data_IF_946249271162
#
_entry.id   IF_946249271162
#
_cell.length_a   1.000
_cell.length_b   1.000
_cell.length_c   1.000
_cell.angle_alpha   90.00
_cell.angle_beta   90.00
_cell.angle_gamma   90.00
#
_symmetry.space_group_name_H-M   'P 1'
#
loop_
_entity.id
_entity.type
_entity.pdbx_description
1 polymer ?
#
# COMPACT_ATOMS: atom_id res chain seq x y z
N UNK A 1 -13.15 -25.84 -3.10
CA UNK A 1 -11.96 -25.83 -4.01
C UNK A 1 -10.38 -26.21 -3.25
N UNK A 2 -10.30 -25.96 -2.44
CA UNK A 2 -9.50 -26.07 -1.43
C UNK A 2 -7.93 -25.19 -1.71
N UNK A 3 -7.94 -24.19 -2.97
CA UNK A 3 -6.86 -23.49 -2.85
C UNK A 3 -5.97 -23.48 -2.24
N UNK A 4 -6.00 -23.07 -1.10
CA UNK A 4 -4.73 -22.73 -0.24
C UNK A 4 -4.42 -24.44 0.37
N UNK A 5 -4.29 -25.06 -0.34
CA UNK A 5 -3.66 -26.36 -0.64
C UNK A 5 -2.98 -26.34 -1.47
N UNK A 6 -1.70 -26.72 -1.61
CA UNK A 6 -0.78 -26.59 -2.55
C UNK A 6 -1.00 -27.88 -3.78
N UNK A 7 -1.26 -28.12 -4.89
CA UNK A 7 -1.34 -29.00 -5.74
C UNK A 7 -0.64 -30.57 -5.52
N UNK A 8 0.23 -29.99 -5.17
CA UNK A 8 1.42 -31.34 -5.05
C UNK A 8 1.16 -32.00 -4.45
N UNK A 9 0.67 -31.61 -3.00
CA UNK A 9 0.07 -32.58 -1.75
C UNK A 9 -1.12 -33.06 -1.78
N UNK A 10 -1.44 -32.16 -3.26
CA UNK A 10 -2.87 -33.41 -3.42
C UNK A 10 -2.83 -34.36 -4.16
N UNK A 11 -1.59 -34.44 -4.94
CA UNK A 11 -1.12 -35.62 -6.51
C UNK A 11 -1.67 -34.73 -7.25
N UNK A 12 -1.80 -33.42 -7.92
CA UNK A 12 -2.70 -33.16 -9.01
C UNK A 12 -1.26 -33.00 -9.68
N UNK A 13 -1.41 -32.80 -11.54
CA UNK A 13 -0.24 -32.74 -12.14
C UNK A 13 0.45 -31.18 -12.44
N UNK A 14 1.82 -31.14 -12.53
CA UNK A 14 2.25 -29.95 -12.47
C UNK A 14 1.62 -28.62 -13.31
N UNK A 15 0.77 -28.91 -14.45
CA UNK A 15 0.45 -27.83 -14.81
C UNK A 15 -0.93 -27.34 -14.01
N UNK A 16 -1.68 -28.42 -13.54
CA UNK A 16 -3.03 -28.24 -12.30
C UNK A 16 -2.53 -27.52 -10.98
N UNK A 17 -1.16 -28.23 -10.84
CA UNK A 17 -0.57 -27.35 -9.76
C UNK A 17 -0.17 -25.80 -9.88
N UNK A 18 0.30 -25.99 -10.44
CA UNK A 18 1.18 -24.22 -11.04
C UNK A 18 -0.21 -23.47 -11.36
N UNK A 19 -1.41 -24.15 -11.97
CA UNK A 19 -2.51 -23.21 -12.16
C UNK A 19 -3.26 -23.01 -10.86
N UNK A 20 -3.30 -23.85 -10.05
CA UNK A 20 -3.98 -23.58 -8.82
C UNK A 20 -3.15 -22.82 -7.53
N UNK A 21 -1.54 -22.60 -7.50
CA UNK A 21 -0.80 -21.62 -7.46
C UNK A 21 -0.92 -20.19 -7.70
N UNK A 22 -1.18 -19.48 -8.91
CA UNK A 22 -1.84 -18.38 -9.70
C UNK A 22 -2.78 -18.41 -9.32
N UNK A 23 -3.68 -19.29 -9.57
CA UNK A 23 -5.28 -18.53 -9.12
C UNK A 23 -5.59 -18.27 -7.81
N UNK A 24 -5.20 -19.24 -6.65
CA UNK A 24 -4.78 -18.87 -5.09
C UNK A 24 -4.26 -17.57 -4.69
N UNK A 25 -3.19 -17.36 -5.30
CA UNK A 25 -2.23 -15.97 -4.77
C UNK A 25 -3.14 -14.68 -5.70
N UNK A 26 -3.32 -15.39 -6.94
CA UNK A 26 -3.95 -13.82 -7.30
C UNK A 26 -5.70 -13.95 -6.61
N UNK A 27 -5.88 -14.76 -6.27
CA UNK A 27 -7.44 -13.76 -5.48
C UNK A 27 -7.04 -13.50 -4.02
N UNK A 28 -6.00 -14.29 -3.43
CA UNK A 28 -5.48 -14.05 -2.01
C UNK A 28 -5.47 -12.12 -2.08
N UNK A 29 -4.45 -11.90 -3.10
CA UNK A 29 -3.84 -10.26 -3.52
C UNK A 29 -4.80 -9.55 -3.86
N UNK A 30 -5.60 -9.81 -4.41
CA UNK A 30 -6.76 -8.98 -4.68
C UNK A 30 -7.87 -8.73 -3.89
N UNK A 31 -8.51 -10.03 -3.05
CA UNK A 31 -8.90 -10.08 -1.88
C UNK A 31 -8.42 -8.99 -0.94
N UNK A 32 -7.09 -9.13 -0.08
CA UNK A 32 -6.03 -8.04 0.59
C UNK A 32 -6.47 -7.04 0.25
N UNK A 33 -6.06 -6.26 -1.40
CA UNK A 33 -6.19 -5.20 -2.14
C UNK A 33 -7.61 -4.38 -1.94
N UNK A 34 -9.34 -5.48 -1.64
CA UNK A 34 -10.09 -4.83 -2.05
C UNK A 34 -10.56 -4.33 -0.51
N UNK A 35 -10.30 -5.09 0.48
CA UNK A 35 -10.23 -5.29 2.11
C UNK A 35 -9.93 -3.56 2.40
N UNK A 36 -8.46 -3.69 1.76
CA UNK A 36 -7.49 -2.25 1.42
C UNK A 36 -8.46 -1.08 1.58
N UNK A 37 -9.01 -1.44 0.37
CA UNK A 37 -9.95 -0.24 -0.36
C UNK A 37 -11.12 -0.32 0.19
N UNK A 38 -11.18 -0.49 1.04
CA UNK A 38 -12.76 -0.68 1.97
C UNK A 38 -12.44 -0.61 3.49
N UNK A 39 -11.05 -0.41 3.86
CA UNK A 39 -10.84 0.12 5.23
C UNK A 39 -10.61 -1.21 6.17
N UNK A 40 -11.34 -2.14 5.56
CA UNK A 40 -11.69 -3.53 5.82
C UNK A 40 -10.24 -4.77 6.41
N UNK A 41 -9.74 -4.78 7.64
CA UNK A 41 -9.08 -5.86 7.41
C UNK A 41 -9.00 -7.55 7.58
N UNK A 42 -8.38 -8.12 6.27
CA UNK A 42 -8.95 -9.33 5.30
C UNK A 42 -7.90 -10.34 6.89
N UNK A 43 -6.84 -10.29 7.05
CA UNK A 43 -5.68 -10.89 7.65
C UNK A 43 -6.40 -12.08 8.63
N UNK A 44 -7.54 -11.66 9.50
CA UNK A 44 -7.70 -12.61 10.61
C UNK A 44 -8.55 -13.37 9.82
N UNK A 45 -9.52 -13.76 8.81
CA UNK A 45 -9.51 -14.67 8.18
C UNK A 45 -9.56 -15.82 7.11
N UNK A 46 -8.22 -15.20 6.98
CA UNK A 46 -7.25 -16.26 5.86
C UNK A 46 -7.05 -17.03 6.52
N UNK A 47 -7.67 -18.37 5.70
CA UNK A 47 -6.44 -19.62 6.23
C UNK A 47 -5.18 -20.31 6.03
N UNK A 48 -4.83 -20.43 7.01
CA UNK A 48 -3.51 -21.40 6.64
C UNK A 48 -3.03 -21.78 5.27
N UNK A 49 -2.36 -21.37 4.46
CA UNK A 49 -1.83 -21.90 3.31
C UNK A 49 -0.70 -22.57 3.27
N UNK A 50 -0.15 -23.72 2.44
CA UNK A 50 0.76 -24.11 2.22
C UNK A 50 0.97 -23.91 0.94
N UNK A 51 0.33 -23.40 0.03
CA UNK A 51 0.47 -23.17 -1.08
C UNK A 51 1.67 -22.38 -1.80
N UNK A 52 2.69 -22.73 -2.46
CA UNK A 52 3.69 -22.52 -2.93
C UNK A 52 3.56 -21.01 -3.83
N UNK A 53 4.45 -20.02 -4.01
CA UNK A 53 4.59 -19.15 -5.01
C UNK A 53 4.56 -19.84 -6.79
N UNK A 54 4.02 -18.74 -7.16
CA UNK A 54 3.87 -19.46 -8.97
C UNK A 54 4.95 -19.06 -9.62
N UNK A 55 5.44 -19.84 -10.23
CA UNK A 55 7.12 -19.74 -11.09
C UNK A 55 6.59 -18.26 -12.04
N UNK A 56 7.89 -18.04 -12.47
CA UNK A 56 8.16 -16.86 -12.86
C UNK A 56 8.68 -17.11 -14.85
N UNK A 57 7.43 -18.04 -14.90
CA UNK A 57 7.36 -18.43 -16.50
C UNK A 57 5.99 -17.85 -17.50
N UNK A 58 6.20 -17.75 -18.62
CA UNK A 58 5.34 -17.50 -19.75
C UNK A 58 4.03 -18.55 -19.64
N UNK A 59 3.22 -17.92 -19.75
CA UNK A 59 1.97 -19.01 -20.19
C UNK A 59 1.91 -19.58 -21.71
N UNK A 60 2.83 -19.38 -22.63
CA UNK A 60 2.96 -20.36 -23.67
C UNK A 60 4.00 -21.33 -23.30
N UNK A 61 5.14 -21.51 -22.20
CA UNK A 61 5.79 -23.00 -21.64
C UNK A 61 4.61 -23.59 -20.37
N UNK A 62 3.40 -23.30 -20.55
CA UNK A 62 2.70 -24.03 -19.97
C UNK A 62 1.70 -24.82 -20.52
N UNK A 63 0.97 -26.64 -20.15
CA UNK A 63 0.89 -27.45 -20.75
C UNK A 63 0.00 -28.34 -20.71
N UNK A 64 -1.44 -28.61 -20.48
CA UNK A 64 -2.00 -29.98 -19.52
C UNK A 64 -1.09 -31.27 -19.43
N UNK A 65 -1.09 -31.32 -20.16
CA UNK A 65 0.13 -33.17 -19.95
C UNK A 65 1.54 -33.06 -19.71
N UNK A 66 2.20 -31.59 -19.08
CA UNK A 66 3.35 -31.85 -19.02
C UNK A 66 4.15 -33.02 -17.57
N UNK A 67 5.20 -33.14 -18.04
CA UNK A 67 5.67 -33.87 -16.86
C UNK A 67 6.46 -33.19 -15.81
N UNK A 68 7.10 -31.98 -16.33
CA UNK A 68 7.38 -31.26 -15.09
C UNK A 68 7.50 -30.06 -15.46
N UNK A 69 7.43 -28.98 -14.35
CA UNK A 69 7.74 -27.34 -15.08
C UNK A 69 8.89 -27.19 -15.61
N UNK A 70 8.53 -26.16 -16.60
CA UNK A 70 10.05 -25.24 -16.86
C UNK A 70 10.74 -24.58 -15.59
N UNK A 71 12.09 -24.05 -15.89
CA UNK A 71 12.77 -23.22 -15.05
C UNK A 71 12.44 -22.04 -14.85
N UNK A 72 12.27 -21.48 -14.03
CA UNK A 72 11.86 -20.15 -13.90
C UNK A 72 12.60 -19.20 -14.85
N UNK A 73 11.95 -18.48 -15.26
CA UNK A 73 12.67 -17.61 -16.61
C UNK A 73 13.80 -16.39 -15.55
N UNK A 74 15.17 -16.24 -16.07
CA UNK A 74 15.52 -15.15 -15.13
C UNK A 74 15.27 -13.58 -15.32
N UNK A 75 14.96 -13.03 -16.82
CA UNK A 75 14.40 -11.95 -16.94
C UNK A 75 12.68 -11.65 -16.70
N UNK A 76 11.93 -10.23 -16.98
CA UNK A 76 10.64 -10.18 -16.90
C UNK A 76 9.94 -10.90 -17.57
N UNK A 77 8.75 -11.40 -17.37
CA UNK A 77 7.54 -12.18 -17.89
C UNK A 77 6.17 -11.43 -17.11
N UNK A 78 5.75 -11.72 -17.34
CA UNK A 78 3.91 -11.54 -17.39
C UNK A 78 4.01 -11.29 -15.97
N UNK A 79 4.33 -12.45 -15.35
CA UNK A 79 4.36 -13.03 -13.87
C UNK A 79 5.33 -12.28 -12.80
N UNK A 80 6.39 -11.13 -13.34
CA UNK A 80 6.91 -10.62 -12.73
C UNK A 80 5.71 -9.38 -11.78
N UNK A 81 5.33 -9.13 -12.36
CA UNK A 81 4.58 -7.88 -11.66
C UNK A 81 3.50 -8.66 -10.35
N UNK A 82 2.41 -10.03 -10.59
CA UNK A 82 1.95 -10.67 -10.29
C UNK A 82 2.86 -11.39 -8.82
N UNK A 83 4.16 -11.70 -9.48
CA UNK A 83 4.95 -12.80 -8.31
C UNK A 83 5.43 -11.37 -7.10
N UNK A 84 6.18 -10.01 -7.63
CA UNK A 84 6.01 -9.25 -6.41
C UNK A 84 4.96 -9.04 -5.54
N UNK A 85 3.90 -8.33 -6.39
CA UNK A 85 2.76 -8.13 -5.63
C UNK A 85 2.12 -9.52 -4.14
N UNK A 86 2.46 -10.67 -5.03
CA UNK A 86 2.36 -11.43 -3.70
C UNK A 86 3.54 -11.42 -2.93
N UNK A 87 4.56 -11.85 -2.94
CA UNK A 87 5.67 -11.01 -2.35
C UNK A 87 5.18 -10.08 -0.77
N UNK A 88 4.95 -9.01 -1.43
CA UNK A 88 4.36 -8.16 -0.86
C UNK A 88 3.53 -8.44 0.36
N UNK A 89 2.19 -9.06 -0.50
CA UNK A 89 1.03 -9.55 0.08
C UNK A 89 1.09 -10.47 1.22
N UNK A 90 2.26 -11.29 1.41
CA UNK A 90 2.51 -12.27 2.29
C UNK A 90 3.50 -11.96 3.04
N UNK A 91 4.57 -10.83 3.01
CA UNK A 91 4.91 -10.12 3.81
C UNK A 91 4.52 -9.36 4.79
N UNK A 92 3.15 -8.60 4.19
CA UNK A 92 2.55 -7.26 4.47
C UNK A 92 1.50 -8.61 5.90
N UNK A 93 1.67 -9.33 5.27
CA UNK A 93 0.25 -10.72 6.25
C UNK A 93 1.37 -10.78 7.41
N UNK A 94 2.58 -11.66 7.06
CA UNK A 94 3.44 -11.70 8.10
C UNK A 94 4.04 -10.86 9.49
N UNK A 95 3.94 -10.12 8.43
CA UNK A 95 4.18 -8.47 9.89
C UNK A 95 3.04 -8.16 10.06
N UNK A 96 1.88 -8.38 10.14
CA UNK A 96 0.57 -7.90 10.85
C UNK A 96 0.39 -8.97 12.02
N UNK A 97 0.32 -10.33 11.56
CA UNK A 97 0.46 -11.11 12.58
C UNK A 97 1.68 -11.19 13.43
N UNK A 98 2.75 -11.09 13.07
CA UNK A 98 3.98 -10.33 14.14
C UNK A 98 3.43 -9.41 14.57
N UNK A 99 2.79 -7.84 14.27
CA UNK A 99 2.20 -6.92 15.30
C UNK A 99 1.59 -7.76 16.47
N UNK A 100 0.37 -8.69 16.00
CA UNK A 100 -0.38 -9.23 17.21
C UNK A 100 0.23 -10.23 17.96
N UNK A 101 1.48 -10.60 17.74
CA UNK A 101 2.22 -11.85 18.65
C UNK A 101 2.34 -11.22 19.95
N UNK A 102 2.71 -12.21 21.20
CA UNK A 102 3.23 -11.62 22.47
C UNK A 102 4.71 -12.12 22.25
N UNK A 103 5.62 -12.00 20.75
CA UNK A 103 6.89 -11.94 20.34
C UNK A 103 7.85 -10.13 21.39
N UNK A 104 8.98 -10.02 22.39
CA UNK A 104 8.97 -9.00 22.66
C UNK A 104 9.34 -7.90 21.23
N UNK A 105 9.24 -6.53 21.76
CA UNK A 105 9.21 -5.65 20.66
C UNK A 105 11.05 -5.64 19.85
N UNK A 106 12.23 -6.09 20.04
CA UNK A 106 13.28 -6.26 19.77
C UNK A 106 13.44 -6.89 18.63
N UNK A 107 12.39 -8.22 19.24
CA UNK A 107 12.61 -9.41 18.15
C UNK A 107 11.63 -9.46 17.22
N UNK A 108 10.28 -8.04 17.19
CA UNK A 108 9.38 -7.89 16.30
C UNK A 108 10.27 -6.81 15.45
N UNK A 109 10.77 -5.42 16.17
CA UNK A 109 11.64 -5.00 14.80
C UNK A 109 12.84 -5.71 14.16
N UNK A 110 13.52 -6.50 14.67
CA UNK A 110 14.33 -7.14 13.83
C UNK A 110 13.75 -7.98 12.59
N UNK A 111 12.51 -8.44 12.70
CA UNK A 111 12.42 -9.52 11.89
C UNK A 111 11.38 -8.30 10.84
N UNK A 112 10.76 -7.52 11.33
CA UNK A 112 10.15 -6.11 10.47
C UNK A 112 11.37 -5.65 9.69
N UNK A 113 12.48 -5.25 9.91
CA UNK A 113 13.60 -4.65 9.14
C UNK A 113 14.35 -5.56 8.64
N UNK A 114 14.30 -7.00 8.60
CA UNK A 114 14.79 -8.03 7.77
C UNK A 114 13.96 -8.08 6.44
N UNK A 115 12.54 -8.32 6.74
CA UNK A 115 11.68 -8.57 5.50
C UNK A 115 11.45 -7.38 5.05
N UNK A 116 11.51 -5.95 5.49
CA UNK A 116 11.55 -5.01 4.27
C UNK A 116 12.55 -4.72 3.78
N UNK A 117 14.17 -4.94 3.90
CA UNK A 117 14.79 -5.13 3.58
C UNK A 117 14.85 -6.22 2.59
N UNK A 118 15.17 -7.47 2.40
CA UNK A 118 14.51 -8.42 1.55
C UNK A 118 13.61 -8.25 0.81
N UNK A 119 12.52 -7.63 1.01
CA UNK A 119 11.62 -6.89 -0.07
C UNK A 119 12.06 -5.88 -0.69
N UNK A 120 12.68 -5.12 -0.49
CA UNK A 120 13.82 -3.63 -1.09
C UNK A 120 14.87 -4.31 -1.92
N UNK A 121 15.37 -5.44 -1.63
CA UNK A 121 15.92 -6.18 -2.88
C UNK A 121 15.33 -6.54 -3.97
N UNK A 122 14.76 -7.61 -3.35
CA UNK A 122 13.15 -8.07 -4.75
C UNK A 122 13.00 -6.96 -5.73
N UNK A 123 12.02 -5.68 -4.80
CA UNK A 123 12.05 -4.38 -5.97
C UNK A 123 13.16 -4.10 -6.87
N UNK A 124 14.04 -4.11 -6.17
CA UNK A 124 15.52 -3.54 -7.09
C UNK A 124 16.15 -4.11 -8.17
N UNK A 125 15.94 -5.78 -7.68
CA UNK A 125 16.43 -6.52 -8.37
C UNK A 125 14.82 -6.75 -10.01
N UNK A 126 13.40 -6.16 -9.26
CA UNK A 126 12.75 -5.92 -10.16
C UNK A 126 13.28 -4.73 -11.39
N UNK A 127 13.19 -3.91 -10.94
CA UNK A 127 13.86 -2.58 -11.62
C UNK A 127 15.01 -3.37 -12.25
N UNK A 128 16.01 -3.98 -12.19
CA UNK A 128 16.90 -4.10 -12.80
C UNK A 128 16.17 -5.14 -13.99
N UNK A 129 15.50 -5.81 -14.03
CA UNK A 129 15.11 -6.84 -15.18
C UNK A 129 13.83 -5.84 -16.17
N UNK A 130 13.54 -4.81 -15.86
CA UNK A 130 12.67 -3.82 -16.42
C UNK A 130 13.15 -3.17 -17.25
N UNK A 131 12.96 -2.99 -19.12
CA UNK A 131 13.22 -2.22 -19.21
C UNK A 131 12.41 -0.82 -19.29
N UNK A 132 13.13 0.57 -19.48
CA UNK A 132 12.29 2.05 -19.63
C UNK A 132 11.58 2.22 -20.61
N UNK A 133 11.55 1.48 -21.63
CA UNK A 133 10.67 1.34 -23.11
C UNK A 133 9.94 0.60 -23.23
N UNK A 134 9.23 -0.26 -22.79
CA UNK A 134 8.47 -1.13 -22.60
C UNK A 134 7.69 -0.66 -21.90
N UNK A 135 6.69 -0.21 -22.08
CA UNK A 135 5.30 0.42 -21.23
C UNK A 135 4.89 -0.37 -19.66
N UNK A 136 4.71 -1.53 -20.17
CA UNK A 136 4.23 -2.89 -19.03
C UNK A 136 5.56 -3.11 -18.12
N UNK A 137 6.60 -2.60 -19.02
CA UNK A 137 7.54 -3.40 -17.53
C UNK A 137 8.00 -2.23 -16.88
N UNK A 138 7.87 -0.53 -17.73
CA UNK A 138 8.05 0.69 -16.62
C UNK A 138 6.58 0.60 -15.55
N UNK A 139 5.73 0.43 -15.87
CA UNK A 139 4.35 -0.03 -14.98
C UNK A 139 4.68 -0.77 -14.29
N UNK A 140 5.34 -2.41 -14.46
CA UNK A 140 5.37 -3.19 -13.39
C UNK A 140 6.51 -2.33 -11.99
N UNK A 141 7.90 -1.93 -12.82
CA UNK A 141 8.66 -1.14 -11.66
C UNK A 141 8.08 0.04 -10.84
N UNK A 142 7.26 0.77 -11.72
CA UNK A 142 6.64 1.88 -10.40
C UNK A 142 5.45 0.71 -9.48
N UNK A 143 4.65 0.10 -9.77
CA UNK A 143 4.36 -0.87 -9.64
C UNK A 143 5.17 -1.42 -8.17
N UNK A 144 6.13 -1.91 -8.49
CA UNK A 144 6.84 -2.85 -7.63
C UNK A 144 7.32 -1.56 -6.53
N UNK A 145 7.69 -0.11 -6.77
CA UNK A 145 8.30 0.92 -6.25
C UNK A 145 7.24 1.48 -5.10
N UNK A 146 6.48 1.97 -5.37
CA UNK A 146 5.22 2.25 -4.48
C UNK A 146 4.56 1.18 -3.85
N UNK A 147 4.25 -0.06 -4.08
CA UNK A 147 3.58 -1.12 -3.03
C UNK A 147 5.12 -1.31 -1.76
N UNK A 148 5.85 -1.64 -2.34
CA UNK A 148 7.02 -1.14 -1.01
C UNK A 148 6.99 -0.16 0.11
N UNK A 149 6.87 0.89 -0.12
CA UNK A 149 6.87 1.96 0.12
C UNK A 149 5.67 2.31 1.16
N UNK A 150 4.56 2.01 0.40
CA UNK A 150 3.13 1.66 1.29
C UNK A 150 3.43 1.00 1.80
N UNK A 151 3.99 -0.55 1.76
CA UNK A 151 3.72 -1.69 3.21
C UNK A 151 5.21 -1.17 4.04
N UNK A 152 5.81 -0.54 3.84
CA UNK A 152 6.58 0.17 4.51
C UNK A 152 6.09 1.12 5.72
N UNK A 153 5.35 2.13 5.16
CA UNK A 153 4.88 3.20 5.90
C UNK A 153 3.66 2.25 6.54
N UNK A 154 2.79 1.40 6.21
CA UNK A 154 2.11 1.01 6.87
C UNK A 154 2.76 0.25 8.08
N UNK A 155 3.35 -0.74 8.03
CA UNK A 155 4.05 -1.56 8.87
C UNK A 155 4.85 -1.17 9.66
N UNK A 156 5.52 -0.23 9.69
CA UNK A 156 6.28 0.69 10.95
C UNK A 156 5.03 1.54 11.96
N UNK A 157 4.13 1.87 10.64
CA UNK A 157 3.12 2.59 12.27
C UNK A 157 2.39 1.33 12.76
N UNK A 158 2.21 0.62 12.42
CA UNK A 158 2.05 -0.61 12.90
C UNK A 158 2.59 -1.45 14.04
N UNK A 159 3.79 -1.21 13.79
CA UNK A 159 5.00 -1.61 14.92
C UNK A 159 5.02 -0.65 16.01
N UNK A 160 5.03 0.45 15.19
CA UNK A 160 4.95 1.75 16.74
C UNK A 160 3.91 1.96 17.44
N UNK A 161 2.72 1.27 17.20
CA UNK A 161 1.76 1.13 17.96
C UNK A 161 1.42 0.04 18.94
N UNK A 162 2.16 -0.48 18.64
CA UNK A 162 2.50 -1.77 19.33
C UNK A 162 3.68 -1.73 21.19
N UNK A 163 4.10 -0.49 20.99
CA UNK A 163 4.90 0.27 21.85
C UNK A 163 4.27 0.24 23.27
N UNK A 164 4.22 -0.26 24.19
CA UNK A 164 3.19 0.22 25.59
C UNK A 164 3.25 1.58 26.23
N UNK A 165 4.90 1.98 25.73
CA UNK A 165 5.33 3.08 27.00
C UNK A 165 6.31 4.16 26.23
N UNK A 166 5.81 4.46 25.34
CA UNK A 166 5.86 5.71 24.36
C UNK A 166 4.49 6.48 24.32
N UNK A 167 4.58 7.84 25.23
CA UNK A 167 3.86 8.70 25.08
C UNK A 167 3.11 8.86 23.33
N UNK A 168 1.63 9.08 23.23
CA UNK A 168 1.50 8.71 21.95
C UNK A 168 2.21 10.36 20.94
N UNK A 169 2.26 11.04 21.93
CA UNK A 169 2.80 12.19 21.05
C UNK A 169 4.14 12.27 20.78
N UNK A 170 4.74 11.33 21.52
CA UNK A 170 6.69 11.16 21.11
C UNK A 170 6.65 10.39 19.45
N UNK A 171 5.66 9.56 19.56
CA UNK A 171 5.63 8.98 17.79
C UNK A 171 5.98 9.97 16.71
N UNK A 172 6.99 9.71 16.32
CA UNK A 172 7.92 10.58 15.02
C UNK A 172 7.32 9.99 13.93
N UNK A 173 5.67 9.85 13.69
CA UNK A 173 5.14 9.25 12.39
C UNK A 173 5.38 9.83 11.37
N UNK A 174 5.56 11.49 11.53
CA UNK A 174 5.40 12.59 9.95
C UNK A 174 6.88 12.63 10.14
N UNK A 175 7.65 11.83 9.86
CA UNK A 175 8.93 12.12 9.19
C UNK A 175 9.50 12.61 7.70
N UNK A 176 10.25 13.56 7.41
CA UNK A 176 10.34 14.09 6.17
C UNK A 176 10.77 12.50 5.37
N UNK A 177 11.51 11.73 5.57
CA UNK A 177 11.57 10.31 4.53
C UNK A 177 10.28 10.02 3.87
N UNK A 178 9.38 10.00 4.90
CA UNK A 178 8.30 9.34 4.95
C UNK A 178 7.35 10.24 3.93
N UNK A 179 7.47 11.30 4.13
CA UNK A 179 7.04 12.71 3.60
C UNK A 179 7.60 12.23 1.67
N UNK A 180 8.72 12.41 1.67
CA UNK A 180 9.26 12.33 0.79
C UNK A 180 9.04 10.95 -0.29
N UNK A 181 9.14 9.68 0.41
CA UNK A 181 8.70 8.84 -0.53
C UNK A 181 6.90 8.38 -0.68
N UNK A 182 6.36 9.26 0.34
CA UNK A 182 4.74 9.48 -0.19
C UNK A 182 4.60 10.64 -1.48
N UNK A 183 5.03 11.65 -1.26
CA UNK A 183 4.97 12.57 -2.60
C UNK A 183 5.44 11.75 -3.62
N UNK A 184 6.28 10.73 -3.74
CA UNK A 184 7.28 10.15 -5.07
C UNK A 184 5.83 9.11 -5.59
N UNK A 185 5.57 8.43 -4.74
CA UNK A 185 4.80 7.52 -4.72
C UNK A 185 3.29 8.36 -5.33
N UNK A 186 2.69 9.32 -5.61
CA UNK A 186 1.80 10.39 -5.57
C UNK A 186 2.15 10.33 -6.84
N UNK A 187 3.52 11.39 -7.14
CA UNK A 187 3.77 12.00 -8.16
C UNK A 187 3.84 10.61 -9.62
N UNK A 188 4.51 9.33 -9.34
CA UNK A 188 4.22 8.69 -10.02
C UNK A 188 3.00 8.49 -10.78
N UNK A 189 1.74 8.12 -9.34
CA UNK A 189 0.66 7.89 -9.74
C UNK A 189 0.09 8.92 -10.85
N UNK A 190 0.01 10.33 -10.52
CA UNK A 190 -0.52 11.24 -11.35
C UNK A 190 0.03 11.22 -12.24
N UNK A 191 1.57 10.97 -12.85
CA UNK A 191 2.34 11.05 -14.13
C UNK A 191 2.33 10.38 -14.80
N UNK A 192 1.81 8.57 -13.79
CA UNK A 192 1.19 7.40 -15.26
C UNK A 192 -0.11 7.65 -15.79
N UNK A 193 -0.94 8.39 -15.09
CA UNK A 193 -2.09 8.74 -15.81
C UNK A 193 -2.43 9.92 -16.81
N UNK A 194 -1.20 11.04 -16.86
CA UNK A 194 -0.83 11.70 -17.63
C UNK A 194 -0.08 11.16 -18.69
N UNK A 195 0.52 9.62 -18.69
CA UNK A 195 1.06 10.00 -19.95
C UNK A 195 0.67 8.89 -20.35
N UNK A 196 0.85 9.20 -22.14
CA UNK A 196 -0.50 8.44 -23.22
C UNK A 196 -0.01 6.66 -23.50
N UNK A 197 1.37 6.65 -23.00
CA UNK A 197 2.12 5.63 -22.92
C UNK A 197 1.47 4.22 -22.06
N UNK A 198 1.04 4.53 -21.00
CA UNK A 198 -0.38 4.28 -19.92
C UNK A 198 -1.34 3.92 -20.49
N UNK A 199 -2.21 4.53 -21.29
CA UNK A 199 -3.23 4.52 -21.88
C UNK A 199 -4.63 3.20 -21.90
N UNK A 200 -3.81 2.07 -22.22
CA UNK A 200 -3.75 0.90 -22.41
C UNK A 200 -4.26 0.14 -20.70
N UNK A 201 -2.84 0.95 -19.97
CA UNK A 201 -3.17 0.13 -18.58
C UNK A 201 -4.01 0.91 -17.97
N UNK A 202 -4.22 1.75 -18.05
CA UNK A 202 -5.10 2.58 -16.94
C UNK A 202 -6.29 1.91 -15.99
N UNK A 203 -6.76 0.91 -16.67
CA UNK A 203 -7.65 -0.10 -15.79
C UNK A 203 -7.01 -0.61 -14.41
N UNK A 204 -5.65 -0.99 -14.72
CA UNK A 204 -4.90 -1.67 -13.69
C UNK A 204 -4.53 -0.59 -12.34
N UNK A 205 -4.37 0.75 -13.08
CA UNK A 205 -4.48 2.28 -12.14
C UNK A 205 -5.23 2.33 -11.66
N UNK A 206 -6.55 2.09 -12.00
CA UNK A 206 -7.86 2.31 -11.61
C UNK A 206 -8.38 1.46 -10.18
N UNK A 207 -7.70 0.33 -9.81
CA UNK A 207 -7.94 -0.96 -9.39
C UNK A 207 -6.76 -0.79 -8.56
N UNK A 208 -5.80 0.37 -8.49
CA UNK A 208 -5.08 0.61 -7.47
C UNK A 208 -4.76 1.72 -7.14
N UNK A 209 -5.77 2.77 -6.69
CA UNK A 209 -5.51 4.05 -5.67
C UNK A 209 -4.85 4.19 -4.79
N UNK A 210 -3.95 5.44 -4.97
CA UNK A 210 -2.89 5.68 -4.13
C UNK A 210 -3.48 6.61 -2.55
N UNK A 211 -4.74 6.06 -2.01
CA UNK A 211 -5.18 6.76 -0.93
C UNK A 211 -4.69 6.73 0.31
N UNK A 212 -3.90 5.88 0.51
CA UNK A 212 -2.81 6.13 2.02
C UNK A 212 -2.02 7.01 2.01
N UNK A 213 -1.27 6.92 0.60
CA UNK A 213 -0.33 8.55 0.65
C UNK A 213 -0.84 9.49 0.40
N UNK A 214 -2.09 9.46 -0.05
CA UNK A 214 -2.92 11.33 -0.23
C UNK A 214 -3.13 11.25 1.03
N UNK A 215 -3.75 9.96 2.07
CA UNK A 215 -4.45 10.63 3.76
C UNK A 215 -2.96 11.08 4.35
N UNK A 216 -2.13 10.29 4.15
CA UNK A 216 -0.82 10.48 5.05
C UNK A 216 -0.33 11.82 4.77
N UNK A 217 -0.14 12.32 3.58
CA UNK A 217 0.50 13.64 3.71
C UNK A 217 -0.29 14.88 3.87
N UNK A 218 -1.63 14.55 3.67
CA UNK A 218 -2.81 15.16 4.33
C UNK A 218 -2.84 15.50 5.52
N UNK A 219 -2.78 14.23 6.55
CA UNK A 219 -2.06 14.06 8.10
C UNK A 219 -0.83 15.00 8.34
N UNK A 220 0.14 14.46 7.86
CA UNK A 220 1.71 15.02 8.02
C UNK A 220 1.42 16.26 7.92
N UNK A 221 1.16 17.18 6.60
CA UNK A 221 0.40 18.67 6.63
C UNK A 221 -0.11 19.17 7.93
N UNK A 222 -0.67 18.40 8.54
CA UNK A 222 -1.71 19.04 10.21
C UNK A 222 -0.99 19.33 10.97
N UNK A 223 0.13 17.97 10.98
CA UNK A 223 1.08 17.89 12.08
C UNK A 223 2.46 18.51 12.21
N UNK A 224 2.89 18.81 10.82
CA UNK A 224 4.09 19.41 10.20
C UNK A 224 4.00 20.19 9.25
N UNK A 225 3.41 21.55 9.60
CA UNK A 225 3.36 21.93 8.14
C UNK A 225 4.18 22.46 8.27
N UNK A 226 5.24 22.83 8.28
CA UNK A 226 6.72 23.81 8.13
C UNK A 226 7.69 22.19 8.05
N UNK A 227 8.57 22.53 6.59
CA UNK A 227 9.31 21.71 6.68
C UNK A 227 9.93 21.91 4.66
N UNK A 228 10.93 21.05 4.67
CA UNK A 228 11.56 21.84 3.16
C UNK A 228 10.27 21.41 1.80
N UNK A 229 9.99 20.00 2.36
CA UNK A 229 9.34 19.19 1.55
C UNK A 229 8.24 19.68 0.96
N UNK A 230 7.61 20.22 2.23
CA UNK A 230 6.04 21.03 2.42
C UNK A 230 5.58 21.15 1.14
N UNK A 231 6.09 22.35 0.25
CA UNK A 231 5.40 22.83 -0.52
C UNK A 231 5.52 21.63 -1.78
N UNK A 232 6.46 20.54 -2.05
CA UNK A 232 6.22 19.35 -2.89
C UNK A 232 5.04 18.64 -2.42
N UNK A 233 4.85 18.47 -1.07
CA UNK A 233 3.37 17.67 -0.52
C UNK A 233 2.31 18.01 -0.70
N UNK A 234 2.21 19.65 -0.70
CA UNK A 234 0.83 19.97 -1.41
C UNK A 234 0.45 19.90 -2.69
N UNK A 235 2.10 19.79 -3.56
CA UNK A 235 1.38 19.86 -4.84
C UNK A 235 1.23 18.40 -5.71
N UNK A 236 1.86 17.79 -5.36
CA UNK A 236 1.80 16.33 -5.29
C UNK A 236 0.11 15.85 -5.07
N UNK A 237 -0.34 16.30 -3.44
CA UNK A 237 -1.38 15.92 -3.13
C UNK A 237 -2.58 16.46 -3.67
N UNK A 238 -2.55 17.89 -4.08
CA UNK A 238 -3.73 18.68 -4.74
C UNK A 238 -3.61 17.94 -6.12
N UNK A 239 -2.68 17.35 -6.81
CA UNK A 239 -2.73 16.77 -8.18
C UNK A 239 -3.29 15.72 -8.15
N UNK A 240 -3.05 14.78 -7.03
CA UNK A 240 -3.89 13.30 -6.67
C UNK A 240 -5.24 13.74 -6.38
N UNK A 241 -5.48 14.47 -5.64
CA UNK A 241 -7.48 15.01 -5.16
C UNK A 241 -7.90 15.41 -6.48
N UNK A 242 -7.24 16.03 -7.26
CA UNK A 242 -8.08 16.27 -8.71
C UNK A 242 -8.13 15.37 -9.54
N UNK A 243 -7.06 14.21 -9.70
CA UNK A 243 -7.08 13.08 -10.53
C UNK A 243 -8.40 12.39 -9.75
N UNK A 244 -8.53 11.81 -8.71
CA UNK A 244 -9.72 11.42 -8.77
C UNK A 244 -11.02 11.66 -8.09
N UNK A 245 -11.23 13.20 -8.31
CA UNK A 245 -12.02 13.81 -8.29
C UNK A 245 -12.77 13.64 -9.77
N UNK A 246 -11.69 14.14 -10.70
CA UNK A 246 -12.26 14.11 -12.22
C UNK A 246 -12.49 12.31 -11.97
N UNK A 247 -12.19 11.31 -11.63
CA UNK A 247 -12.25 9.88 -12.02
C UNK A 247 -13.83 9.24 -11.40
N UNK A 248 -14.04 10.38 -10.19
CA UNK A 248 -15.34 9.90 -9.75
C UNK A 248 -16.39 10.88 -10.20
N UNK A 249 -15.84 11.64 -11.33
CA UNK A 249 -16.89 12.22 -12.04
C UNK A 249 -17.44 11.24 -12.80
N UNK A 250 -16.45 10.74 -13.65
CA UNK A 250 -17.19 9.73 -14.81
C UNK A 250 -17.12 8.84 -14.14
N UNK A 251 -17.72 8.67 -13.22
CA UNK A 251 -17.85 7.11 -12.17
C UNK A 251 -19.63 7.52 -11.50
N UNK A 252 -20.56 6.87 -11.63
CA UNK A 252 -22.33 7.45 -11.51
C UNK A 252 -22.44 6.81 -9.83
N UNK A 253 -21.31 6.71 -9.01
CA UNK A 253 -21.20 6.47 -7.53
C UNK A 253 -21.36 7.49 -6.99
N UNK A 254 -21.75 7.38 -5.54
CA UNK A 254 -20.98 8.03 -4.69
C UNK A 254 -19.84 8.54 -3.96
N UNK A 255 -18.87 9.56 -3.73
CA UNK A 255 -17.70 9.98 -3.44
C UNK A 255 -17.22 8.59 -2.37
N UNK A 256 -15.77 7.66 -2.54
CA UNK A 256 -15.43 7.22 -1.60
C UNK A 256 -15.02 8.16 0.26
N UNK A 257 -15.62 7.02 0.84
CA UNK A 257 -15.48 7.66 1.79
C UNK A 257 -13.64 8.19 2.27
N UNK A 258 -12.73 7.59 1.42
CA UNK A 258 -11.46 7.93 1.18
C UNK A 258 -11.31 9.52 0.96
N UNK A 259 -11.81 9.36 -0.12
CA UNK A 259 -12.09 10.81 -0.72
C UNK A 259 -12.83 11.91 0.01
N UNK A 260 -13.58 11.74 0.58
CA UNK A 260 -14.36 12.32 1.20
C UNK A 260 -13.53 12.89 2.79
N UNK A 261 -12.94 11.99 3.43
CA UNK A 261 -11.99 12.08 4.05
C UNK A 261 -10.42 13.10 4.32
N UNK A 262 -9.77 12.37 2.94
CA UNK A 262 -8.63 13.48 2.36
C UNK A 262 -9.45 15.05 1.88
N UNK A 263 -10.86 15.14 1.53
CA UNK A 263 -10.82 16.32 0.96
C UNK A 263 -11.12 17.05 2.64
N UNK A 264 -11.84 16.58 3.65
CA UNK A 264 -12.13 17.25 5.18
C UNK A 264 -10.31 17.59 5.53
N UNK A 265 -9.75 16.49 5.92
CA UNK A 265 -8.11 16.87 6.10
C UNK A 265 -7.50 17.97 5.29
N UNK A 266 -7.68 18.28 3.94
CA UNK A 266 -6.89 19.46 3.43
C UNK A 266 -7.56 20.67 3.52
N UNK A 267 -8.86 20.27 3.93
CA UNK A 267 -9.56 21.67 4.54
C UNK A 267 -8.91 22.09 5.90
N UNK A 268 -8.43 21.36 6.64
CA UNK A 268 -8.18 21.50 8.21
C UNK A 268 -6.54 21.88 7.90
N UNK A 269 -5.80 21.18 6.69
CA UNK A 269 -4.36 21.50 6.13
C UNK A 269 -4.10 22.94 5.61
N UNK A 270 -5.18 23.40 5.25
CA UNK A 270 -5.39 24.65 4.49
C UNK A 270 -5.29 25.59 5.70
N UNK A 271 -6.38 25.43 6.83
CA UNK A 271 -6.53 26.60 8.27
C UNK A 271 -5.30 26.71 8.96
N UNK A 272 -4.56 25.55 9.11
CA UNK A 272 -3.10 25.54 9.43
C UNK A 272 -2.72 26.32 9.31
N UNK A 273 -2.12 26.05 7.60
CA UNK A 273 -1.40 27.25 6.32
C UNK A 273 -1.70 28.53 6.99
N UNK A 274 -2.88 28.56 6.96
CA UNK A 274 -3.59 30.21 6.79
C UNK A 274 -3.66 30.82 8.25
N UNK A 275 -3.53 30.27 8.73
CA UNK A 275 -3.35 30.33 10.49
C UNK A 275 -2.18 30.76 10.70
N UNK A 276 -1.12 29.81 10.39
CA UNK A 276 0.28 30.05 10.09
C UNK A 276 1.44 31.44 9.33
N UNK A 277 0.18 31.48 8.40
CA UNK A 277 0.59 32.37 7.43
C UNK A 277 0.15 34.04 8.15
N UNK A 278 -0.99 33.95 8.82
CA UNK A 278 -1.55 35.15 8.97
C UNK A 278 -1.16 35.35 10.67
N UNK A 279 -0.53 34.33 11.10
CA UNK A 279 0.14 34.54 12.66
C UNK A 279 1.48 35.56 12.89
N UNK A 280 1.21 37.13 12.04
CA UNK A 280 1.44 38.16 12.83
C UNK A 280 -0.36 38.02 13.07
N UNK A 281 -0.32 37.87 14.54
CA UNK A 281 -1.61 37.67 15.38
C UNK A 281 -2.43 36.63 15.17
N UNK A 282 -2.63 35.45 15.59
CA UNK A 282 -3.94 34.80 16.14
C UNK A 282 -3.30 33.44 17.26
N UNK A 283 -3.30 34.13 18.61
CA UNK A 283 -3.47 32.65 19.47
C UNK A 283 -4.66 32.48 20.29
N UNK A 284 -5.76 32.70 19.36
CA UNK A 284 -7.27 32.61 19.91
C UNK A 284 -7.84 32.45 19.28
N UNK A 285 -7.92 30.94 18.34
CA UNK A 285 -9.01 30.37 17.44
C UNK A 285 -9.12 28.79 17.14
N UNK A 286 -8.55 28.08 18.05
CA UNK A 286 -8.43 26.52 18.08
C UNK A 286 -9.27 26.08 18.99
N UNK A 287 -10.31 26.42 19.37
CA UNK A 287 -11.01 25.59 20.65
C UNK A 287 -12.17 25.77 20.67
N UNK A 288 -12.81 25.50 19.68
CA UNK A 288 -14.28 25.74 19.09
C UNK A 288 -15.35 24.96 18.24
N UNK A 289 -14.23 23.49 17.58
CA UNK A 289 -14.86 22.48 16.99
C UNK A 289 -13.92 21.72 17.77
N UNK A 290 -14.59 20.44 18.05
CA UNK A 290 -14.22 19.16 19.39
C UNK A 290 -13.12 18.07 18.39
N UNK A 291 -11.60 18.46 18.66
CA UNK A 291 -10.40 18.07 17.94
C UNK A 291 -10.28 16.26 18.59
N UNK A 292 -11.41 16.13 19.55
CA UNK A 292 -11.23 14.75 20.21
C UNK A 292 -11.69 13.98 19.20
N UNK A 293 -12.92 14.31 18.28
CA UNK A 293 -13.63 13.41 17.76
C UNK A 293 -13.29 13.39 16.46
N UNK A 294 -12.68 14.07 15.72
CA UNK A 294 -12.23 13.97 14.04
C UNK A 294 -10.55 13.47 14.43
N UNK A 295 -9.87 13.98 15.68
CA UNK A 295 -8.54 13.10 15.66
C UNK A 295 -8.91 11.55 16.35
N UNK A 296 -10.04 11.16 17.19
CA UNK A 296 -10.73 9.70 16.77
C UNK A 296 -10.94 9.02 16.01
N UNK A 297 -11.78 10.07 14.77
CA UNK A 297 -12.32 9.62 13.95
C UNK A 297 -11.32 9.36 12.49
N UNK A 298 -10.14 10.47 12.74
CA UNK A 298 -8.40 10.31 11.91
C UNK A 298 -7.66 9.05 12.38
N UNK A 299 -8.04 8.71 13.37
CA UNK A 299 -7.39 7.81 14.67
C UNK A 299 -8.27 6.58 14.34
N UNK A 300 -9.20 6.23 14.24
CA UNK A 300 -10.31 5.22 13.90
C UNK A 300 -10.26 5.26 12.11
N UNK A 301 -9.87 6.03 11.48
CA UNK A 301 -9.52 5.72 10.19
C UNK A 301 -8.40 5.64 9.34
N UNK A 302 -7.23 6.12 9.97
CA UNK A 302 -5.42 5.72 10.14
C UNK A 302 -5.20 4.64 10.91
N UNK A 303 -5.81 4.50 11.87
CA UNK A 303 -5.71 3.52 12.83
C UNK A 303 -7.20 2.60 12.53
N UNK A 304 -8.12 3.04 11.87
CA UNK A 304 -9.27 2.38 11.38
C UNK A 304 -8.64 0.66 10.58
N UNK A 305 -7.66 1.17 10.07
CA UNK A 305 -6.88 -0.23 9.03
C UNK A 305 -5.73 -0.59 9.90
N UNK A 306 -5.71 0.18 11.44
CA UNK A 306 -5.13 -0.85 12.43
C UNK A 306 -5.51 -1.06 13.53
N UNK A 307 -7.16 -0.69 13.83
CA UNK A 307 -7.78 -0.78 15.03
C UNK A 307 -9.37 -1.56 15.04
N UNK A 308 -8.78 -2.43 13.99
CA UNK A 308 -9.77 -3.61 13.83
C UNK A 308 -9.41 -4.18 15.14
N UNK A 309 -8.90 -3.80 16.43
CA UNK A 309 -7.93 -4.22 17.70
C UNK A 309 -8.11 -3.98 19.14
N UNK A 310 -8.98 -3.10 19.21
CA UNK A 310 -9.12 -2.52 20.69
C UNK A 310 -10.69 -2.97 21.11
N UNK A 311 -11.40 -3.06 20.36
CA UNK A 311 -13.10 -3.65 20.80
C UNK A 311 -13.36 -5.00 20.59
N UNK A 312 -12.89 -5.96 21.31
CA UNK A 312 -13.11 -7.11 21.95
C UNK A 312 -12.82 -7.76 22.90
#
# INVERSE_FOLDING_TARGET
MGLHRDGSSLGLTPFESEMRRRLWWFMLSRHCRNAEDHGINSWVTLPSSNTQFPLNVADEDLWPDMAELPPPRPGWTKMTLPLITMEITQAWRELWLLSLSSEPTSTKQAVHTKTLRDLRHRAESVGRICSSYVPIQTLTQDASSYMLHKMELITRQQLAFTKPSCDKSSMNLATEEDLVAACECLEINVEGWSNELFRQFRWSMSANPQFYMLLYIMWHLCVRPKGPTVDRAWRAANASLELEMQRQCNSATAPTLKLTVAQRLKKRAELIRDALASSMFVYIYLSSVPDAEIEDRLWEFTAGCLASLTYS
#
